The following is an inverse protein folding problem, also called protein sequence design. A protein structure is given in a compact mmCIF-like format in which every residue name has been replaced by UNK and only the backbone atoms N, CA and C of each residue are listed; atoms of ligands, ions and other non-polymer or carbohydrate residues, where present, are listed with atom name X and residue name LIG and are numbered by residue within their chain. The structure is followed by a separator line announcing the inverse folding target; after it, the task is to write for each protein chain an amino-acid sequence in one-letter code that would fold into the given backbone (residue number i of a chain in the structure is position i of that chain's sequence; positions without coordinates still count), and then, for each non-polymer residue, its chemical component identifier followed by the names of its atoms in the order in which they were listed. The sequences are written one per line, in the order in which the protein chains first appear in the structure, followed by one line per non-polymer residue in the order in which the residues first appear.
data_IF_587310539194
#
_entry.id   IF_587310539194
#
_cell.length_a   1.000
_cell.length_b   1.000
_cell.length_c   1.000
_cell.angle_alpha   90.00
_cell.angle_beta   90.00
_cell.angle_gamma   90.00
#
_symmetry.space_group_name_H-M   'P 1'
#
loop_
_entity.id
_entity.type
_entity.pdbx_description
1 polymer ?
#
# COMPACT_ATOMS: atom_id res chain seq x y z
N UNK A 1 10.77 -39.59 -28.33
CA UNK A 1 11.38 -39.00 -27.10
C UNK A 1 12.29 -37.72 -27.64
N UNK A 2 12.79 -37.37 -28.66
CA UNK A 2 13.60 -36.37 -29.03
C UNK A 2 12.68 -34.70 -28.18
N UNK A 3 11.02 -35.01 -29.19
CA UNK A 3 10.10 -34.04 -28.20
C UNK A 3 10.23 -33.73 -27.20
N UNK A 4 10.19 -34.77 -25.96
CA UNK A 4 9.88 -34.05 -24.83
C UNK A 4 11.23 -33.50 -23.98
N UNK A 5 12.12 -33.88 -24.26
CA UNK A 5 14.15 -33.17 -23.88
C UNK A 5 13.63 -31.33 -24.31
N UNK A 6 13.06 -31.34 -25.99
CA UNK A 6 13.13 -29.85 -26.61
C UNK A 6 12.07 -28.96 -25.46
N UNK A 7 10.65 -29.61 -25.51
CA UNK A 7 9.60 -29.14 -24.85
C UNK A 7 10.13 -28.79 -23.54
N UNK A 8 10.93 -29.28 -22.51
CA UNK A 8 10.87 -29.26 -21.39
C UNK A 8 12.15 -28.36 -21.16
N UNK A 9 12.99 -28.44 -22.38
CA UNK A 9 14.16 -27.71 -22.00
C UNK A 9 13.85 -25.78 -21.99
N UNK A 10 13.14 -25.90 -23.79
CA UNK A 10 12.32 -24.63 -23.40
C UNK A 10 11.59 -23.72 -22.58
N UNK A 11 10.68 -24.68 -22.50
CA UNK A 11 9.89 -24.30 -21.19
C UNK A 11 10.69 -24.05 -19.77
N UNK A 12 12.13 -24.95 -19.38
CA UNK A 12 12.66 -24.45 -18.59
C UNK A 12 13.37 -22.76 -18.74
N UNK A 13 13.77 -23.16 -19.70
CA UNK A 13 14.46 -21.50 -20.20
C UNK A 13 13.75 -20.29 -20.30
N UNK A 14 12.17 -20.44 -20.75
CA UNK A 14 11.17 -19.35 -20.32
C UNK A 14 10.37 -19.23 -19.27
N UNK A 15 10.60 -20.58 -18.32
CA UNK A 15 10.24 -19.86 -17.14
C UNK A 15 11.59 -19.41 -16.35
N UNK A 16 12.71 -19.42 -16.47
CA UNK A 16 13.82 -18.81 -16.17
C UNK A 16 13.53 -17.60 -16.24
N UNK A 17 13.66 -17.54 -17.73
CA UNK A 17 13.49 -15.54 -18.29
C UNK A 17 12.58 -14.95 -17.27
N UNK A 18 11.01 -15.81 -17.24
CA UNK A 18 9.72 -14.84 -16.76
C UNK A 18 10.09 -14.63 -15.22
N UNK A 19 11.09 -15.62 -14.66
CA UNK A 19 11.34 -15.25 -13.19
C UNK A 19 12.36 -13.89 -12.93
N UNK A 20 13.24 -13.73 -13.63
CA UNK A 20 13.54 -12.47 -13.97
C UNK A 20 13.04 -11.38 -14.23
N UNK A 21 11.96 -11.17 -15.46
CA UNK A 21 11.38 -9.81 -15.87
C UNK A 21 10.33 -9.90 -14.68
N UNK A 22 9.71 -10.96 -13.71
CA UNK A 22 8.85 -10.61 -12.54
C UNK A 22 9.65 -10.41 -11.46
N UNK A 23 11.21 -10.88 -11.20
CA UNK A 23 11.86 -10.37 -9.87
C UNK A 23 12.20 -8.32 -10.72
N UNK A 24 12.50 -8.32 -11.46
CA UNK A 24 12.29 -6.85 -11.84
C UNK A 24 11.40 -6.30 -11.77
N UNK A 25 9.90 -7.04 -11.87
CA UNK A 25 8.95 -5.85 -11.73
C UNK A 25 8.52 -5.21 -10.33
N UNK A 26 8.80 -6.67 -9.58
CA UNK A 26 8.11 -6.55 -8.01
C UNK A 26 9.62 -6.35 -7.31
N UNK A 27 10.76 -5.96 -7.33
CA UNK A 27 12.04 -5.62 -6.62
C UNK A 27 11.33 -3.69 -6.73
N UNK A 28 12.02 -3.13 -5.53
CA UNK A 28 11.43 -2.14 -5.55
C UNK A 28 12.27 -0.96 -5.63
N UNK A 29 11.58 -0.08 -6.94
CA UNK A 29 12.56 0.84 -7.77
C UNK A 29 13.40 1.77 -6.49
N UNK A 30 13.83 2.88 -7.82
CA UNK A 30 14.65 4.02 -6.88
C UNK A 30 13.90 5.62 -7.51
N UNK A 31 14.37 6.16 -6.97
CA UNK A 31 14.02 7.49 -7.61
C UNK A 31 13.75 7.56 -9.33
N UNK A 32 14.81 7.12 -9.48
CA UNK A 32 14.78 7.67 -11.24
C UNK A 32 13.90 6.23 -11.95
N UNK A 33 13.51 5.25 -10.83
CA UNK A 33 12.13 4.54 -11.56
C UNK A 33 11.10 5.36 -11.39
N UNK A 34 10.82 6.34 -10.93
CA UNK A 34 9.47 7.12 -10.87
C UNK A 34 9.50 8.18 -11.87
N UNK A 35 9.20 7.68 -13.49
CA UNK A 35 8.80 8.61 -14.08
C UNK A 35 7.13 9.20 -14.02
N UNK A 36 7.11 10.62 -14.78
CA UNK A 36 5.81 11.14 -15.06
C UNK A 36 5.66 10.38 -16.53
N UNK A 37 3.82 10.65 -16.45
CA UNK A 37 3.16 9.70 -17.66
C UNK A 37 2.97 11.21 -18.59
N UNK A 38 1.94 11.38 -19.10
CA UNK A 38 1.60 12.29 -20.30
C UNK A 38 0.42 13.45 -19.14
N UNK A 39 0.24 13.01 -18.75
CA UNK A 39 -0.81 13.57 -17.50
C UNK A 39 0.27 14.46 -16.44
N UNK A 40 1.50 14.25 -16.15
CA UNK A 40 2.59 14.70 -14.87
C UNK A 40 2.71 13.65 -14.01
N UNK A 41 1.58 12.44 -13.98
CA UNK A 41 1.57 11.85 -12.64
C UNK A 41 2.93 10.46 -12.24
N UNK A 42 3.52 10.64 -11.65
CA UNK A 42 4.38 9.75 -11.31
C UNK A 42 4.18 8.44 -11.29
N UNK A 43 4.53 7.41 -12.08
CA UNK A 43 4.35 5.98 -12.25
C UNK A 43 6.08 5.18 -11.90
N UNK A 44 5.65 4.03 -11.72
CA UNK A 44 7.30 3.26 -10.94
C UNK A 44 6.97 2.25 -12.05
N UNK A 45 8.27 1.06 -11.85
CA UNK A 45 7.87 -0.09 -11.34
C UNK A 45 6.76 -0.70 -10.37
N UNK A 46 6.16 -1.82 -10.32
CA UNK A 46 5.14 -2.27 -10.09
C UNK A 46 5.39 -1.82 -8.05
N UNK A 47 6.14 -1.83 -7.64
CA UNK A 47 6.81 -1.56 -6.59
C UNK A 47 7.75 0.08 -6.60
N UNK A 48 7.27 1.05 -6.06
CA UNK A 48 7.75 2.36 -6.60
C UNK A 48 8.80 2.42 -5.58
N UNK A 49 9.69 3.45 -5.56
CA UNK A 49 10.76 4.12 -4.24
C UNK A 49 10.53 3.80 -3.32
N UNK A 50 11.14 3.83 -2.07
CA UNK A 50 11.00 4.74 -0.71
C UNK A 50 10.28 5.89 -0.56
N UNK A 51 10.76 7.22 -1.35
CA UNK A 51 10.40 8.19 -1.64
C UNK A 51 9.35 8.61 -1.95
N UNK A 52 8.17 7.73 -2.41
CA UNK A 52 6.55 7.65 -2.37
C UNK A 52 6.10 8.38 -0.99
N UNK A 53 6.77 8.10 -0.11
CA UNK A 53 5.99 8.72 0.97
C UNK A 53 6.20 10.65 1.17
N UNK A 54 7.04 10.98 -0.10
CA UNK A 54 7.16 12.48 0.02
C UNK A 54 5.70 12.88 -1.01
N UNK A 55 5.09 12.12 -1.25
CA UNK A 55 4.01 12.27 -2.90
C UNK A 55 2.84 11.94 -2.05
N UNK A 56 1.68 12.76 -2.70
CA UNK A 56 0.29 12.39 -2.93
C UNK A 56 0.09 11.40 -3.54
N UNK A 57 -0.86 10.25 -2.77
CA UNK A 57 -0.73 8.61 -3.27
C UNK A 57 -2.22 8.66 -3.79
N UNK A 58 -2.63 9.16 -4.87
CA UNK A 58 -4.33 8.26 -5.08
C UNK A 58 -4.41 6.35 -5.68
N UNK A 59 -5.69 6.37 -5.98
CA UNK A 59 -5.80 4.90 -6.68
C UNK A 59 -7.42 4.94 -7.43
N UNK A 60 -7.17 5.34 -8.77
CA UNK A 60 -7.72 5.82 -9.58
C UNK A 60 -8.35 4.68 -10.63
N UNK A 61 -9.28 4.85 -11.75
CA UNK A 61 -9.46 4.02 -12.73
C UNK A 61 -8.75 4.26 -14.02
N UNK A 62 -8.48 3.07 -14.48
CA UNK A 62 -7.43 3.79 -15.83
C UNK A 62 -8.44 2.77 -17.47
N UNK A 63 -8.75 2.90 -17.79
CA UNK A 63 -9.33 3.31 -18.83
C UNK A 63 -8.77 1.82 -19.88
N UNK A 64 -7.40 2.20 -19.87
CA UNK A 64 -6.77 1.65 -20.56
C UNK A 64 -6.24 0.00 -19.93
N UNK A 65 -5.90 0.26 -18.81
CA UNK A 65 -6.25 -0.70 -18.21
C UNK A 65 -7.40 -1.78 -17.64
N UNK A 66 -8.53 -1.22 -17.58
CA UNK A 66 -9.80 -1.93 -17.24
C UNK A 66 -9.64 -2.04 -15.20
N UNK A 67 -8.99 -1.47 -15.01
CA UNK A 67 -8.58 -1.22 -13.55
C UNK A 67 -8.59 -0.27 -12.60
N UNK A 68 -8.62 0.04 -11.51
CA UNK A 68 -7.75 0.68 -10.77
C UNK A 68 -6.38 0.47 -10.76
N UNK A 69 -5.55 1.18 -10.87
CA UNK A 69 -4.13 1.66 -10.12
C UNK A 69 -3.73 2.83 -9.62
N UNK A 70 -2.70 2.68 -9.10
CA UNK A 70 -1.62 3.67 -7.92
C UNK A 70 -1.63 5.08 -8.31
N UNK A 71 -1.89 6.08 -8.26
CA UNK A 71 -1.63 7.76 -9.09
C UNK A 71 -0.84 7.99 -7.82
N UNK A 72 0.69 8.58 -8.43
CA UNK A 72 1.79 9.57 -7.44
C UNK A 72 1.27 10.61 -8.06
N UNK A 73 1.01 11.70 -7.10
CA UNK A 73 1.04 13.23 -7.65
C UNK A 73 1.88 13.76 -6.90
N UNK A 74 1.95 15.35 -6.99
CA UNK A 74 2.70 16.70 -6.36
C UNK A 74 3.46 16.01 -4.81
N UNK A 75 4.24 17.01 -4.76
CA UNK A 75 4.39 16.27 -3.32
C UNK A 75 3.53 17.18 -2.08
N UNK A 76 3.61 15.92 -0.69
CA UNK A 76 3.04 15.63 -0.10
C UNK A 76 3.84 15.79 1.31
N UNK A 77 3.76 16.61 2.50
CA UNK A 77 4.29 16.58 3.82
C UNK A 77 3.81 14.78 4.44
N UNK A 78 4.69 14.11 4.89
CA UNK A 78 4.59 13.46 5.97
C UNK A 78 5.58 13.59 7.17
N UNK A 79 4.53 13.94 8.65
CA UNK A 79 4.84 14.32 9.59
C UNK A 79 5.87 15.12 9.47
N UNK A 80 5.14 16.39 8.59
CA UNK A 80 5.62 17.73 9.28
C UNK A 80 7.06 18.08 7.21
N UNK A 81 7.39 16.44 7.19
CA UNK A 81 8.22 17.05 5.92
C UNK A 81 8.12 16.27 4.65
N UNK A 82 8.65 17.00 3.77
CA UNK A 82 8.50 16.03 2.19
C UNK A 82 9.55 16.00 1.38
N UNK A 83 10.61 15.87 2.40
CA UNK A 83 11.99 15.87 1.47
C UNK A 83 12.62 14.88 2.14
N UNK A 84 12.34 13.47 2.84
CA UNK A 84 12.80 12.44 3.35
C UNK A 84 14.13 11.70 2.36
N UNK A 85 15.19 11.81 2.20
CA UNK A 85 15.84 10.93 1.39
C UNK A 85 15.26 9.56 0.90
N UNK A 86 16.42 8.80 0.17
CA UNK A 86 16.11 7.54 -0.30
C UNK A 86 16.59 6.63 1.03
N UNK A 87 17.14 7.24 1.79
CA UNK A 87 17.75 6.37 2.35
C UNK A 87 16.86 6.19 4.14
N UNK A 88 16.34 7.88 4.41
CA UNK A 88 15.59 7.83 5.01
C UNK A 88 14.79 7.47 5.30
N UNK A 89 14.03 7.67 3.89
CA UNK A 89 12.50 7.19 3.28
C UNK A 89 12.80 5.26 3.58
N UNK A 90 13.85 5.13 3.22
CA UNK A 90 14.11 3.24 3.25
C UNK A 90 13.81 2.94 4.17
N UNK A 91 14.80 3.63 5.58
CA UNK A 91 15.08 3.05 6.69
C UNK A 91 13.74 3.27 7.84
N UNK A 92 12.77 4.21 7.58
CA UNK A 92 11.44 4.41 7.81
C UNK A 92 10.39 2.79 7.11
N UNK A 93 10.71 2.73 6.21
CA UNK A 93 9.44 1.49 5.58
C UNK A 93 10.16 0.34 6.04
N UNK A 94 11.59 0.20 6.15
CA UNK A 94 12.21 -1.14 7.12
C UNK A 94 11.93 -0.95 8.18
N UNK A 95 11.81 -0.25 8.99
CA UNK A 95 11.34 0.14 10.30
C UNK A 95 9.95 -0.95 10.43
N UNK A 96 8.60 0.34 9.58
CA UNK A 96 7.43 -0.27 9.82
C UNK A 96 7.13 -1.55 9.16
N UNK A 97 7.76 -2.31 8.24
CA UNK A 97 7.58 -3.44 7.55
C UNK A 97 7.84 -4.39 8.72
N UNK A 98 9.01 -4.60 9.31
CA UNK A 98 9.30 -5.11 10.66
C UNK A 98 8.47 -4.75 12.16
N UNK A 99 8.12 -3.69 11.88
CA UNK A 99 7.40 -3.77 13.32
C UNK A 99 6.15 -4.34 12.55
N UNK A 100 5.62 -4.25 11.16
CA UNK A 100 3.80 -5.55 10.97
C UNK A 100 4.39 -6.72 11.14
N UNK A 101 5.62 -7.40 11.13
CA UNK A 101 5.66 -8.39 11.18
C UNK A 101 6.15 -9.08 12.97
N UNK A 102 6.92 -8.14 13.59
CA UNK A 102 6.99 -8.41 15.03
C UNK A 102 5.42 -8.38 15.89
N UNK A 103 4.97 -7.27 15.20
CA UNK A 103 3.40 -7.11 16.11
C UNK A 103 2.33 -8.11 15.25
N UNK A 104 2.73 -9.01 14.51
CA UNK A 104 2.02 -10.30 13.59
C UNK A 104 0.16 -9.73 13.03
N UNK A 105 0.36 -8.52 12.70
CA UNK A 105 -0.84 -7.29 11.64
C UNK A 105 -1.20 -8.31 11.24
N UNK A 106 -0.64 -9.59 10.46
CA UNK A 106 -1.42 -10.15 9.36
C UNK A 106 -1.87 -11.53 9.86
N UNK A 107 -2.23 -11.98 10.64
CA UNK A 107 -2.95 -12.83 11.57
C UNK A 107 -4.25 -12.75 11.97
N UNK A 108 -4.12 -11.07 11.68
CA UNK A 108 -5.61 -10.24 11.99
C UNK A 108 -6.38 -9.87 10.49
N UNK A 109 -5.02 -8.87 9.85
CA UNK A 109 -5.57 -8.82 8.76
C UNK A 109 -4.76 -8.86 7.13
N UNK A 110 -5.36 -8.87 6.20
CA UNK A 110 -4.78 -9.33 4.95
C UNK A 110 -3.62 -8.12 4.38
N UNK A 111 -2.46 -8.16 4.00
CA UNK A 111 -1.40 -7.59 3.29
C UNK A 111 -1.76 -8.12 1.89
N UNK A 112 -2.07 -7.42 0.84
CA UNK A 112 -2.09 -8.06 -0.67
C UNK A 112 -2.97 -8.75 -0.60
N UNK A 113 -3.85 -8.91 -0.15
CA UNK A 113 -4.76 -10.04 0.41
C UNK A 113 -4.50 -11.62 0.62
N UNK A 114 -3.24 -11.56 1.43
CA UNK A 114 -2.40 -12.61 2.14
C UNK A 114 -2.77 -12.28 3.63
N UNK A 115 -2.75 -13.12 4.44
CA UNK A 115 -3.16 -13.15 5.91
C UNK A 115 -4.52 -13.47 6.31
N UNK A 116 -4.53 -13.12 7.53
CA UNK A 116 -5.94 -13.45 7.80
C UNK A 116 -7.87 -12.57 7.77
N UNK A 117 -8.35 -12.78 7.60
CA UNK A 117 -9.56 -11.90 7.51
C UNK A 117 -10.64 -11.55 8.36
N UNK A 118 -9.99 -11.71 9.62
CA UNK A 118 -10.51 -11.02 11.30
C UNK A 118 -10.52 -9.81 10.90
N UNK A 119 -9.99 -8.60 10.31
CA UNK A 119 -9.55 -7.50 9.84
C UNK A 119 -9.74 -6.97 8.61
N UNK A 120 -9.87 -5.41 8.71
CA UNK A 120 -9.81 -5.03 7.15
C UNK A 120 -8.39 -5.49 6.33
N UNK A 121 -8.81 -5.06 4.97
CA UNK A 121 -7.40 -5.33 4.15
C UNK A 121 -6.65 -4.08 4.56
N UNK A 122 -5.10 -4.39 4.67
CA UNK A 122 -4.04 -3.35 4.78
C UNK A 122 -3.68 -2.93 3.70
N UNK A 123 -3.80 -3.45 2.26
CA UNK A 123 -2.72 -2.81 1.06
C UNK A 123 -2.93 -1.82 0.53
N UNK A 124 -4.41 -0.64 0.99
CA UNK A 124 -4.79 0.47 0.61
C UNK A 124 -5.53 1.53 1.90
N UNK A 125 -4.71 0.80 2.99
CA UNK A 125 -4.82 1.58 4.33
C UNK A 125 -4.91 3.07 4.08
N UNK A 126 -3.98 3.62 3.45
CA UNK A 126 -3.43 5.04 3.75
C UNK A 126 -4.83 5.81 2.54
N UNK A 127 -5.43 5.04 2.09
CA UNK A 127 -6.13 5.61 1.00
C UNK A 127 -7.68 5.37 1.70
N UNK A 128 -7.81 5.20 2.99
CA UNK A 128 -9.08 4.11 3.45
C UNK A 128 -9.84 6.14 3.47
N UNK A 129 -11.12 6.50 3.37
CA UNK A 129 -11.90 7.43 3.45
C UNK A 129 -12.24 7.58 4.47
N UNK A 130 -12.25 6.42 5.44
CA UNK A 130 -12.46 6.80 6.85
C UNK A 130 -11.37 7.37 7.17
N UNK A 131 -9.84 8.10 7.09
CA UNK A 131 -9.09 8.82 7.76
C UNK A 131 -9.81 9.57 7.93
N UNK A 132 -10.54 10.28 7.36
CA UNK A 132 -11.24 11.72 7.35
C UNK A 132 -12.33 12.19 8.73
N UNK A 133 -12.60 10.72 9.19
CA UNK A 133 -13.29 10.47 10.31
C UNK A 133 -12.87 10.60 11.64
N UNK A 134 -11.57 9.35 11.20
CA UNK A 134 -10.31 8.98 12.25
C UNK A 134 -9.45 10.27 12.68
N UNK A 135 -9.23 11.26 11.65
CA UNK A 135 -8.64 12.58 12.09
C UNK A 135 -9.11 13.80 13.36
N UNK A 136 -10.60 13.59 12.68
CA UNK A 136 -11.69 14.55 14.09
C UNK A 136 -11.43 13.52 15.40
N UNK A 137 -11.81 12.34 15.08
CA UNK A 137 -12.04 11.55 16.48
C UNK A 137 -10.44 11.27 17.31
N UNK A 138 -9.93 10.87 16.77
CA UNK A 138 -8.16 11.39 17.23
C UNK A 138 -7.99 12.30 17.29
N UNK A 139 -8.26 13.67 17.04
CA UNK A 139 -7.99 14.88 16.99
C UNK A 139 -6.74 15.37 16.36
N UNK A 140 -6.03 14.81 15.21
CA UNK A 140 -5.08 15.26 14.37
C UNK A 140 -5.38 15.83 13.26
N UNK A 141 -4.66 16.74 12.97
CA UNK A 141 -5.00 17.27 11.59
C UNK A 141 -3.93 16.55 10.45
N UNK A 142 -3.51 15.76 10.46
CA UNK A 142 -3.06 15.27 9.26
C UNK A 142 -3.30 13.38 9.15
N UNK A 143 -3.46 12.42 8.56
CA UNK A 143 -3.54 11.34 8.22
C UNK A 143 -2.73 10.68 8.96
N UNK A 144 -1.18 10.76 8.90
CA UNK A 144 -0.35 10.41 9.04
C UNK A 144 -0.28 9.67 10.83
N UNK A 145 -0.87 11.37 11.31
CA UNK A 145 -0.57 11.29 12.78
C UNK A 145 -1.77 11.01 13.27
N UNK A 146 -3.30 10.76 12.64
CA UNK A 146 -4.44 10.06 12.81
C UNK A 146 -4.04 8.61 13.25
N UNK A 147 -3.73 7.71 11.78
CA UNK A 147 -2.92 6.85 11.86
C UNK A 147 -2.10 6.45 12.55
N UNK A 148 -0.80 7.10 13.66
CA UNK A 148 0.36 7.06 14.46
C UNK A 148 -0.66 6.84 15.77
N UNK A 149 -1.84 7.44 15.68
CA UNK A 149 -2.58 7.80 16.66
C UNK A 149 -3.26 6.50 17.46
N UNK A 150 -4.19 6.04 16.11
CA UNK A 150 -4.68 5.29 16.17
C UNK A 150 -3.89 3.62 16.54
N UNK A 151 -2.51 3.52 15.80
CA UNK A 151 -1.79 2.27 15.89
C UNK A 151 -1.64 2.38 17.47
N UNK A 152 -0.73 3.68 18.17
CA UNK A 152 -0.70 3.61 19.63
C UNK A 152 -1.45 2.84 20.90
N UNK A 153 -2.72 3.83 20.58
CA UNK A 153 -3.96 3.74 21.41
C UNK A 153 -5.20 3.04 20.71
N UNK A 154 -5.29 2.02 19.81
CA UNK A 154 -6.48 1.45 19.15
C UNK A 154 -7.73 1.17 20.53
N UNK A 155 -7.25 0.96 21.57
CA UNK A 155 -8.67 0.26 22.68
C UNK A 155 -9.49 1.77 22.51
N UNK A 156 -8.72 2.71 22.37
CA UNK A 156 -9.36 4.41 22.43
C UNK A 156 -10.39 4.26 21.02
N UNK A 157 -10.49 3.74 20.42
CA UNK A 157 -11.52 4.30 18.61
C UNK A 157 -11.42 2.43 18.18
N UNK A 158 -12.49 2.21 19.24
CA UNK A 158 -13.32 0.95 18.60
C UNK A 158 -14.16 1.07 17.62
N UNK A 159 -13.56 0.87 16.37
CA UNK A 159 -14.23 0.67 15.07
C UNK A 159 -15.40 -0.01 14.92
N UNK A 160 -15.96 -1.40 15.81
CA UNK A 160 -16.50 -2.32 15.76
C UNK A 160 -16.55 -3.31 16.56
N UNK A 161 -17.22 -4.20 16.85
CA UNK A 161 -17.38 -5.50 17.77
C UNK A 161 -15.90 -5.97 17.47
N UNK A 162 -15.21 -5.96 16.71
CA UNK A 162 -13.90 -6.52 16.52
C UNK A 162 -12.96 -5.29 17.11
N UNK A 163 -12.03 -6.02 17.97
CA UNK A 163 -10.70 -5.17 18.83
C UNK A 163 -9.05 -5.75 18.22
N UNK A 164 -8.78 -4.38 17.84
CA UNK A 164 -7.44 -4.01 17.85
C UNK A 164 -7.12 -4.30 18.53
N UNK A 165 -5.98 -5.45 19.39
CA UNK A 165 -5.17 -5.26 20.82
C UNK A 165 -4.31 -4.36 20.82
N UNK A 166 -3.96 -3.65 22.17
CA UNK A 166 -2.73 -2.45 22.20
C UNK A 166 -1.52 -4.11 22.54
N UNK A 167 -0.89 -3.01 21.35
CA UNK A 167 0.92 -4.23 20.83
C UNK A 167 1.77 -3.26 21.12
N UNK A 168 1.98 -2.33 22.31
CA UNK A 168 2.32 -1.24 22.65
C UNK A 168 3.70 -0.83 21.53
N UNK A 169 2.68 -0.26 20.63
CA UNK A 169 3.76 0.46 19.46
C UNK A 169 4.26 1.31 19.55
N UNK A 170 5.14 2.07 19.73
CA UNK A 170 5.81 2.96 20.24
C UNK A 170 5.78 4.32 19.45
N UNK A 171 5.86 5.50 19.48
CA UNK A 171 5.69 6.72 18.43
C UNK A 171 6.81 6.47 16.90
N UNK A 172 7.81 5.96 17.34
CA UNK A 172 9.12 5.62 16.31
C UNK A 172 8.24 4.45 15.44
N UNK A 173 7.73 3.25 15.72
CA UNK A 173 7.31 2.12 15.13
C UNK A 173 5.91 2.15 14.40
N UNK A 174 5.18 3.26 15.21
CA UNK A 174 4.22 4.12 14.76
C UNK A 174 4.45 4.82 13.28
N UNK A 175 5.71 5.18 12.96
CA UNK A 175 5.79 6.36 12.17
C UNK A 175 6.25 5.12 11.07
N UNK A 176 6.81 4.75 11.21
CA UNK A 176 7.18 2.97 10.66
C UNK A 176 6.35 2.56 10.02
N UNK A 177 5.51 2.47 10.85
CA UNK A 177 4.34 1.58 10.00
C UNK A 177 3.53 2.47 9.77
N UNK A 178 2.70 3.65 9.38
CA UNK A 178 2.42 4.69 8.94
C UNK A 178 3.00 4.60 7.25
N UNK A 179 4.63 4.79 7.48
CA UNK A 179 5.28 4.88 5.97
C UNK A 179 5.47 3.94 5.00
N UNK A 180 5.40 3.10 5.70
CA UNK A 180 5.02 1.40 5.25
C UNK A 180 3.81 1.11 4.77
N UNK A 181 2.62 1.28 5.57
CA UNK A 181 0.93 1.66 4.95
C UNK A 181 0.93 2.24 3.97
N UNK A 182 1.47 3.49 3.58
CA UNK A 182 1.44 4.52 2.64
C UNK A 182 2.16 4.07 1.41
N UNK A 183 3.10 3.57 1.50
CA UNK A 183 4.07 3.05 0.44
C UNK A 183 3.32 2.04 -0.02
N UNK A 184 3.02 0.50 0.56
CA UNK A 184 2.20 0.13 0.00
C UNK A 184 1.28 0.07 -0.77
N UNK A 185 0.57 1.33 -0.34
CA UNK A 185 -0.82 1.83 -0.96
C UNK A 185 -0.20 2.11 -2.17
N UNK A 186 1.03 2.87 -2.46
CA UNK A 186 1.53 3.02 -3.56
C UNK A 186 1.67 2.05 -4.84
N UNK A 187 2.48 0.58 -4.52
CA UNK A 187 2.06 -0.63 -5.10
C UNK A 187 1.04 -0.92 -6.05
N UNK A 188 1.30 -0.87 -7.44
CA UNK A 188 0.89 -1.78 -8.58
C UNK A 188 0.40 -3.07 -8.63
N UNK A 189 -0.67 -3.09 -7.95
CA UNK A 189 -1.23 -4.17 -7.75
C UNK A 189 -2.10 -5.16 -8.63
N UNK A 190 -2.05 -4.25 -10.03
CA UNK A 190 -3.19 -4.61 -11.14
C UNK A 190 -4.39 -4.87 -10.72
N UNK A 191 -4.81 -3.95 -9.97
CA UNK A 191 -6.79 -3.73 -9.43
C UNK A 191 -6.76 -4.09 -8.28
N UNK A 192 -6.15 -4.68 -7.69
CA UNK A 192 -6.57 -5.16 -6.09
C UNK A 192 -6.22 -3.99 -5.09
N UNK A 193 -6.77 -3.65 -4.04
CA UNK A 193 -8.60 -4.31 -4.26
C UNK A 193 -9.29 -3.85 -5.06
N UNK A 194 -10.34 -4.17 -5.65
CA UNK A 194 -11.09 -4.02 -6.93
C UNK A 194 -12.11 -3.36 -6.02
N UNK A 195 -12.58 -1.83 -6.59
CA UNK A 195 -14.18 -1.50 -6.01
C UNK A 195 -13.72 -0.49 -5.09
N UNK A 196 -12.12 -0.36 -5.03
CA UNK A 196 -11.41 0.45 -3.65
C UNK A 196 -12.12 2.12 -3.55
N UNK A 197 -13.12 2.71 -2.43
CA UNK A 197 -13.35 3.81 -2.63
C UNK A 197 -14.52 4.19 -3.17
N UNK A 198 -15.54 2.95 -3.99
CA UNK A 198 -16.44 3.25 -4.77
C UNK A 198 -17.22 2.22 -3.87
N UNK A 199 -17.69 2.18 -2.48
CA UNK A 199 -18.57 1.81 -1.84
C UNK A 199 -20.24 2.00 -1.90
N UNK A 200 -19.96 3.27 -2.23
CA UNK A 200 -20.82 4.34 -2.40
C UNK A 200 -21.99 4.21 -3.52
N UNK A 201 -21.30 3.76 -4.43
CA UNK A 201 -22.22 4.52 -6.55
C UNK A 201 -22.51 2.95 -5.95
N UNK A 202 -22.03 1.84 -6.10
CA UNK A 202 -22.71 0.37 -6.77
C UNK A 202 -24.10 0.18 -6.12
N UNK A 203 -24.39 0.55 -4.75
CA UNK A 203 -25.19 -0.09 -4.19
C UNK A 203 -26.47 0.75 -4.62
N UNK A 204 -26.41 2.07 -4.36
CA UNK A 204 -27.54 3.17 -5.04
C UNK A 204 -27.73 2.60 -6.79
N UNK A 205 -26.87 2.56 -7.38
CA UNK A 205 -27.41 1.70 -8.76
C UNK A 205 -27.94 0.86 -9.23
N UNK A 206 -27.52 -0.41 -7.96
CA UNK A 206 -28.17 -1.80 -7.42
C UNK A 206 -29.57 -1.28 -7.20
N UNK A 207 -29.65 -0.62 -6.55
CA UNK A 207 -30.91 -0.57 -6.02
C UNK A 207 -32.27 0.68 -6.90
N UNK A 208 -31.82 0.86 -7.41
CA UNK A 208 -32.37 2.01 -8.41
C UNK A 208 -33.16 1.24 -9.72
N UNK A 209 -32.59 -0.02 -10.12
CA UNK A 209 -33.39 -1.08 -10.86
C UNK A 209 -34.10 -2.43 -10.66
#
# INVERSE_FOLDING_TARGET
MRSAAWVTGFSAILLIWLTFDTMGQITQGTDVDMQKDAEGLYFSKRVPSATVINYKIGYEYSDKRGHEVPTINGKETFFGRDDYSEEEAAELLHLGKLGSQAKNCMNCHTLLGNGAYYAPDLTKAWLDPKWKLMMAITQKKTREEAMAEFLQHPSKYPTHARRMPNLNITAAEAKGLVAFLKHMSAIDTNGFPRNFGKKDTTLRERSAK
#
